data_IF_982925780296
#
_entry.id   IF_982925780296
#
_cell.length_a   1.000
_cell.length_b   1.000
_cell.length_c   1.000
_cell.angle_alpha   90.00
_cell.angle_beta   90.00
_cell.angle_gamma   90.00
#
_symmetry.space_group_name_H-M   'P 1'
#
loop_
_entity.id
_entity.type
_entity.pdbx_description
1 polymer ?
#
# COMPACT_ATOMS: atom_id res chain seq x y z
N UNK A 1 -1.36 1.04 5.41
CA UNK A 1 -2.20 0.01 6.45
C UNK A 1 -1.94 -0.33 7.72
N UNK A 2 -2.84 -0.13 9.14
CA UNK A 2 -2.57 -0.05 10.52
C UNK A 2 -3.03 -1.28 10.86
N UNK A 3 -2.55 -1.93 11.80
CA UNK A 3 -2.96 -3.33 12.39
C UNK A 3 -3.49 -2.90 13.51
N UNK A 4 -4.88 -3.15 13.66
CA UNK A 4 -5.56 -3.59 14.79
C UNK A 4 -4.91 -3.48 16.07
N UNK A 5 -4.00 -4.20 16.26
CA UNK A 5 -3.24 -4.58 17.40
C UNK A 5 -2.47 -4.30 17.43
N UNK A 6 -1.90 -3.45 18.59
CA UNK A 6 -0.70 -2.08 18.81
C UNK A 6 0.61 -3.46 18.48
N UNK A 7 0.66 -4.81 19.09
CA UNK A 7 2.10 -5.42 19.22
C UNK A 7 2.16 -6.57 17.66
N UNK A 8 0.98 -6.38 17.15
CA UNK A 8 1.24 -6.42 15.53
C UNK A 8 2.34 -5.53 14.79
N UNK A 9 3.45 -5.53 14.68
CA UNK A 9 4.78 -4.71 14.00
C UNK A 9 3.86 -4.37 12.36
N UNK A 10 3.47 -3.64 12.25
CA UNK A 10 2.51 -3.30 10.50
C UNK A 10 4.07 -2.91 9.79
N UNK A 11 5.29 -2.81 10.13
CA UNK A 11 6.43 -2.92 9.76
C UNK A 11 6.82 -4.40 9.07
N UNK A 12 6.48 -5.31 9.96
CA UNK A 12 6.50 -7.04 9.61
C UNK A 12 5.32 -6.71 8.17
N UNK A 13 4.30 -6.37 8.25
CA UNK A 13 3.16 -6.47 7.32
C UNK A 13 3.92 -5.37 6.04
N UNK A 14 4.52 -4.55 5.71
CA UNK A 14 5.04 -4.06 4.95
C UNK A 14 5.91 -4.79 4.56
N UNK A 15 6.76 -5.32 5.27
CA UNK A 15 8.19 -6.36 4.62
C UNK A 15 7.93 -7.18 3.98
N UNK A 16 6.42 -8.11 4.77
CA UNK A 16 5.83 -9.66 3.77
C UNK A 16 5.34 -8.92 2.68
N UNK A 17 4.49 -7.68 2.90
CA UNK A 17 4.59 -7.26 1.07
C UNK A 17 4.71 -7.16 0.39
N UNK A 18 6.09 -6.21 0.60
CA UNK A 18 7.33 -6.79 -0.29
C UNK A 18 7.82 -6.98 -1.04
N UNK A 19 8.25 -8.26 0.12
CA UNK A 19 8.77 -9.71 -0.02
C UNK A 19 8.21 -10.54 -1.35
N UNK A 20 6.89 -10.48 -0.82
CA UNK A 20 6.24 -11.46 -1.63
C UNK A 20 5.15 -10.97 -3.26
N UNK A 21 5.85 -9.40 -2.87
CA UNK A 21 5.05 -8.96 -4.12
C UNK A 21 3.11 -8.77 -3.98
N UNK A 22 2.98 -8.62 -2.69
CA UNK A 22 1.40 -8.15 -2.49
C UNK A 22 1.51 -6.73 -2.06
N UNK A 23 0.03 -6.19 -1.89
CA UNK A 23 -0.95 -5.14 -1.32
C UNK A 23 -1.77 -5.66 -0.22
N UNK A 24 -2.58 -4.88 0.47
CA UNK A 24 -3.44 -5.24 1.25
C UNK A 24 -3.88 -4.76 2.87
N UNK A 25 -4.86 -5.06 3.17
CA UNK A 25 -4.83 -4.78 4.51
C UNK A 25 -5.74 -6.28 5.35
N UNK A 26 -5.58 -6.30 6.98
CA UNK A 26 -5.73 -6.46 7.68
C UNK A 26 -7.82 -6.84 7.81
N UNK A 27 -7.50 -7.73 8.89
CA UNK A 27 -9.63 -7.98 9.03
C UNK A 27 -10.46 -6.90 9.15
N UNK A 28 -11.25 -6.97 8.15
CA UNK A 28 -12.28 -5.47 8.30
C UNK A 28 -13.44 -5.69 9.03
N UNK A 29 -13.22 -5.40 10.90
CA UNK A 29 -13.93 -5.62 11.57
C UNK A 29 -14.79 -4.35 12.34
N UNK A 30 -14.82 -3.29 11.33
CA UNK A 30 -16.34 -2.21 11.44
C UNK A 30 -16.64 -1.81 10.12
N UNK A 31 -17.90 -1.15 10.56
CA UNK A 31 -18.26 -1.04 9.18
C UNK A 31 -17.66 -0.05 8.00
N UNK A 32 -16.59 0.79 8.73
CA UNK A 32 -15.79 1.72 8.67
C UNK A 32 -14.67 1.09 7.33
N UNK A 33 -14.39 -0.24 8.31
CA UNK A 33 -13.30 -0.87 7.70
C UNK A 33 -13.51 -1.69 6.47
N UNK A 34 -14.76 -1.93 6.86
CA UNK A 34 -15.37 -2.53 5.71
C UNK A 34 -15.62 -2.22 4.27
N UNK A 35 -15.60 -0.57 4.46
CA UNK A 35 -15.48 0.16 3.21
C UNK A 35 -14.82 0.23 2.36
N UNK A 36 -13.59 0.47 3.66
CA UNK A 36 -12.15 0.64 3.42
C UNK A 36 -11.53 -0.73 2.46
N UNK A 37 -12.23 -1.95 2.85
CA UNK A 37 -11.96 -2.82 1.77
C UNK A 37 -12.98 -3.08 0.70
N UNK A 38 -14.52 -3.02 0.72
CA UNK A 38 -14.70 -2.89 -0.45
C UNK A 38 -14.05 -2.04 -1.44
N UNK A 39 -13.55 -0.63 -1.09
CA UNK A 39 -12.71 0.35 -2.28
C UNK A 39 -11.26 -0.17 -2.78
N UNK A 40 -10.65 -0.97 -1.70
CA UNK A 40 -9.90 -2.05 -2.29
C UNK A 40 -9.95 -3.20 -2.95
N UNK A 41 -11.15 -3.87 -2.76
CA UNK A 41 -11.50 -5.17 -3.54
C UNK A 41 -11.96 -4.55 -4.89
N UNK A 42 -12.25 -3.51 -5.06
CA UNK A 42 -12.86 -2.32 -6.22
C UNK A 42 -12.18 -1.51 -7.22
N UNK A 43 -10.73 -1.39 -6.25
CA UNK A 43 -9.85 -0.56 -7.48
C UNK A 43 -9.19 -1.41 -8.64
N UNK A 44 -9.02 -0.82 -9.63
CA UNK A 44 -8.81 -1.25 -10.66
C UNK A 44 -7.36 -1.62 -10.92
N UNK A 45 -6.87 -3.24 -12.04
CA UNK A 45 -6.04 -3.18 -12.12
C UNK A 45 -5.00 -1.47 -12.59
N UNK A 46 -4.29 -1.90 -12.20
CA UNK A 46 -3.00 -0.86 -12.74
C UNK A 46 -2.96 0.49 -11.80
N UNK A 47 -3.49 0.44 -10.53
CA UNK A 47 -4.05 1.10 -9.54
C UNK A 47 -2.50 1.60 -8.80
N UNK A 48 -2.27 2.53 -8.88
CA UNK A 48 -0.94 3.38 -7.90
C UNK A 48 -1.25 3.20 -6.41
N UNK A 49 -0.25 2.37 -5.61
CA UNK A 49 -0.40 2.34 -4.27
C UNK A 49 0.99 2.72 -3.43
N UNK A 50 1.24 3.55 -2.38
CA UNK A 50 2.05 3.82 -1.96
C UNK A 50 2.19 2.99 0.14
N UNK A 51 3.75 2.74 -0.10
CA UNK A 51 3.60 2.38 1.67
C UNK A 51 4.99 2.79 2.01
N UNK A 52 5.06 2.62 3.20
CA UNK A 52 6.66 3.11 4.06
C UNK A 52 7.16 1.92 4.53
N UNK A 53 8.17 1.64 4.77
CA UNK A 53 8.56 0.42 5.78
C UNK A 53 8.72 0.76 7.28
N UNK A 54 9.26 0.18 8.19
CA UNK A 54 9.69 0.61 9.43
C UNK A 54 10.71 1.73 9.94
N UNK A 55 11.07 1.94 9.03
CA UNK A 55 12.49 2.46 8.74
C UNK A 55 12.43 4.24 7.73
N UNK A 56 10.79 3.90 7.72
CA UNK A 56 10.09 5.26 6.65
C UNK A 56 10.44 5.47 5.47
N UNK A 57 11.15 4.51 4.72
CA UNK A 57 11.26 4.88 3.48
C UNK A 57 9.68 4.64 2.98
N UNK A 58 9.58 5.29 1.68
CA UNK A 58 8.50 4.84 0.81
C UNK A 58 9.15 4.12 -0.49
N UNK A 59 8.01 3.24 -0.53
CA UNK A 59 7.85 2.64 -1.89
C UNK A 59 6.18 2.62 -2.52
N UNK A 60 6.66 2.69 -4.08
CA UNK A 60 5.93 2.78 -5.01
C UNK A 60 5.24 1.05 -5.48
N UNK A 61 4.24 1.00 -5.57
CA UNK A 61 3.65 -0.41 -6.20
C UNK A 61 2.33 0.12 -7.38
N UNK A 62 1.98 -1.04 -8.28
CA UNK A 62 1.43 -0.88 -8.94
C UNK A 62 0.21 -2.42 -8.61
N UNK A 63 -0.86 -2.21 -8.74
CA UNK A 63 -1.94 -3.26 -8.36
C UNK A 63 -1.69 -4.03 -9.61
N UNK A 64 -2.28 -5.45 -9.56
CA UNK A 64 -1.37 -6.46 -10.98
C UNK A 64 -2.53 -7.47 -10.95
N UNK A 65 -2.99 -8.00 -9.74
CA UNK A 65 -3.97 -8.93 -9.65
C UNK A 65 -5.77 -8.33 -9.01
N UNK A 66 -6.46 -9.71 -8.56
CA UNK A 66 -7.75 -9.90 -8.06
C UNK A 66 -7.47 -9.53 -6.64
N UNK A 67 -8.23 -9.47 -5.97
CA UNK A 67 -8.05 -9.27 -4.05
C UNK A 67 -8.34 -10.96 -4.08
N UNK A 68 -7.79 -11.67 -2.90
CA UNK A 68 -7.20 -12.87 -2.57
C UNK A 68 -7.62 -12.55 -0.93
N UNK A 69 -7.85 -14.05 -0.37
CA UNK A 69 -7.80 -13.98 0.88
C UNK A 69 -6.34 -14.69 1.07
N UNK A 70 -5.32 -14.15 2.58
CA UNK A 70 -4.34 -15.16 2.54
C UNK A 70 -4.06 -15.27 3.55
N UNK A 71 -4.58 -16.66 4.15
CA UNK A 71 -4.31 -17.10 5.73
C UNK A 71 -2.73 -16.54 6.57
N UNK A 72 -1.73 -16.91 5.50
CA UNK A 72 -0.42 -16.93 5.55
C UNK A 72 -0.25 -15.99 6.13
N UNK A 73 -0.64 -14.87 6.10
CA UNK A 73 -0.52 -13.40 6.45
C UNK A 73 -1.29 -13.18 7.85
N UNK A 74 -1.92 -14.03 8.04
CA UNK A 74 -2.58 -13.55 9.28
C UNK A 74 -1.84 -13.29 10.86
N UNK A 75 -0.53 -13.30 11.43
CA UNK A 75 -0.07 -13.55 12.13
C UNK A 75 0.75 -12.07 12.08
N UNK A 76 0.84 -10.98 11.01
CA UNK A 76 1.07 -9.81 10.75
C UNK A 76 -0.08 -8.95 10.05
N UNK A 77 -1.52 -9.80 10.59
CA UNK A 77 -3.04 -8.65 9.78
C UNK A 77 -2.48 -8.61 8.20
N UNK A 78 -2.58 -9.05 7.29
CA UNK A 78 -2.62 -9.04 5.95
C UNK A 78 -3.18 -10.19 5.50
N UNK A 79 -4.50 -10.53 5.31
CA UNK A 79 -5.11 -11.13 4.73
C UNK A 79 -5.71 -11.19 3.97
N UNK A 80 -6.05 -9.99 3.76
CA UNK A 80 -6.84 -9.31 2.34
C UNK A 80 -6.02 -8.69 1.65
N UNK A 81 -5.72 -9.63 0.68
CA UNK A 81 -4.43 -9.08 -0.65
C UNK A 81 -4.71 -9.02 -1.75
N UNK A 82 -3.90 -7.98 -2.56
CA UNK A 82 -4.38 -8.17 -4.33
C UNK A 82 -2.39 -8.21 -5.08
N UNK A 83 -1.92 -8.80 -5.97
CA UNK A 83 -0.66 -8.90 -6.21
C UNK A 83 -0.19 -7.51 -6.57
N UNK A 84 1.02 -7.07 -6.66
CA UNK A 84 1.24 -5.85 -6.45
C UNK A 84 2.92 -6.00 -7.20
N UNK A 85 3.07 -5.34 -7.99
CA UNK A 85 4.17 -5.23 -8.32
C UNK A 85 5.22 -3.62 -7.85
N UNK A 86 5.97 -3.85 -7.17
CA UNK A 86 6.34 -3.17 -6.44
C UNK A 86 8.17 -2.92 -6.73
N UNK A 87 8.67 -1.13 -7.18
CA UNK A 87 9.57 -0.78 -7.17
C UNK A 87 10.68 -1.52 -6.31
N UNK A 88 11.77 -2.36 -6.60
CA UNK A 88 12.65 -2.36 -5.59
C UNK A 88 13.13 -2.07 -4.70
N UNK A 89 13.45 -0.58 -5.13
CA UNK A 89 14.41 0.13 -4.64
C UNK A 89 13.45 1.22 -3.59
N UNK A 90 13.73 1.38 -2.58
CA UNK A 90 12.85 3.12 -2.22
C UNK A 90 12.91 4.03 -2.56
N UNK A 91 11.39 4.51 -3.07
CA UNK A 91 11.85 6.11 -3.82
C UNK A 91 12.48 7.31 -2.73
N UNK A 92 13.03 8.05 -3.53
CA UNK A 92 13.80 9.29 -2.97
C UNK A 92 12.63 10.03 -2.73
N UNK A 93 13.19 10.57 -1.31
CA UNK A 93 12.00 11.73 -0.81
C UNK A 93 11.96 12.76 -1.44
N UNK A 94 12.60 13.51 -2.46
CA UNK A 94 12.45 14.42 -2.97
C UNK A 94 11.75 14.70 -4.25
N UNK A 95 11.46 12.78 -4.45
CA UNK A 95 10.77 12.34 -5.64
C UNK A 95 8.94 12.62 -5.50
N UNK A 96 8.61 12.02 -3.94
CA UNK A 96 7.38 11.98 -3.52
C UNK A 96 6.46 12.75 -3.37
N UNK A 97 5.08 12.89 -4.27
CA UNK A 97 4.21 13.62 -4.66
C UNK A 97 3.92 14.49 -3.20
N UNK A 98 3.74 15.50 -3.11
CA UNK A 98 3.48 16.58 -1.89
C UNK A 98 2.33 15.87 -0.89
N UNK A 99 1.24 15.42 -1.98
CA UNK A 99 -0.05 14.90 -1.20
C UNK A 99 0.49 14.00 -0.28
N UNK A 100 1.16 12.84 -1.00
CA UNK A 100 1.25 11.26 -0.66
C UNK A 100 2.43 11.91 0.21
N UNK A 101 3.63 12.84 0.58
CA UNK A 101 4.73 12.63 1.88
C UNK A 101 3.11 13.70 3.22
N UNK A 102 2.22 14.19 2.78
CA UNK A 102 1.36 15.21 3.68
C UNK A 102 0.76 13.56 4.26
N UNK A 103 0.07 12.92 3.78
CA UNK A 103 -0.64 11.84 4.07
C UNK A 103 0.07 10.60 5.15
N UNK A 104 1.54 10.87 4.74
CA UNK A 104 1.96 9.93 5.36
C UNK A 104 3.01 10.62 6.63
N UNK A 105 2.65 11.77 6.82
CA UNK A 105 2.98 12.66 7.95
C UNK A 105 1.69 12.89 9.28
N UNK A 106 0.68 12.90 8.71
CA UNK A 106 -0.75 12.88 9.22
C UNK A 106 -0.94 11.48 9.76
N UNK A 107 0.02 10.47 9.75
CA UNK A 107 -0.46 8.96 10.29
C UNK A 107 -0.91 8.21 9.48
N UNK A 108 -0.53 8.73 8.27
CA UNK A 108 -1.88 7.60 6.93
C UNK A 108 -1.28 6.20 7.15
N UNK A 109 -2.26 5.64 6.33
CA UNK A 109 -1.77 4.18 7.16
C UNK A 109 -0.80 3.53 5.83
N UNK A 110 -0.28 2.54 6.01
CA UNK A 110 0.97 2.07 5.30
C UNK A 110 0.77 1.72 3.71
N UNK A 111 -0.69 1.26 3.16
CA UNK A 111 -1.02 1.24 1.94
C UNK A 111 -1.95 2.15 1.28
N UNK A 112 -1.38 2.82 0.63
CA UNK A 112 -2.63 4.29 0.19
C UNK A 112 -2.39 4.22 -1.25
N UNK A 113 -3.36 4.25 -1.85
CA UNK A 113 -3.76 4.43 -2.97
C UNK A 113 -3.91 5.81 -3.53
N UNK A 114 -3.35 6.04 -4.77
CA UNK A 114 -3.43 7.09 -5.05
C UNK A 114 -4.89 7.52 -5.81
N UNK A 115 -5.34 9.12 -5.59
CA UNK A 115 -7.05 8.99 -6.02
C UNK A 115 -6.91 9.66 -7.68
N UNK A 116 -7.85 9.64 -8.39
CA UNK A 116 -7.69 10.13 -9.98
C UNK A 116 -7.03 11.83 -9.66
N UNK A 117 -6.45 12.42 -10.63
CA UNK A 117 -6.14 13.63 -10.79
C UNK A 117 -4.45 13.63 -10.71
N UNK A 118 -4.01 14.91 -10.02
CA UNK A 118 -2.45 15.76 -10.13
C UNK A 118 -2.07 14.68 -9.72
N UNK A 119 -2.26 14.11 -8.25
CA UNK A 119 -1.35 13.28 -7.77
C UNK A 119 -1.19 11.41 -8.49
N UNK A 120 -1.87 11.06 -9.24
CA UNK A 120 -2.06 9.93 -10.09
C UNK A 120 -0.93 10.19 -11.31
N UNK A 121 -1.42 11.72 -11.79
CA UNK A 121 -0.73 11.39 -12.88
C UNK A 121 1.23 11.85 -12.49
N UNK A 122 1.53 12.33 -11.35
CA UNK A 122 2.53 12.53 -11.25
C UNK A 122 2.87 11.17 -10.66
N UNK A 123 2.51 10.29 -10.04
CA UNK A 123 2.61 9.17 -9.69
C UNK A 123 3.17 8.15 -10.93
N UNK A 124 2.14 8.13 -11.95
CA UNK A 124 2.81 7.74 -12.93
C UNK A 124 3.84 8.00 -13.86
N UNK A 125 4.28 9.62 -13.90
CA UNK A 125 5.63 10.00 -14.29
C UNK A 125 6.53 9.44 -13.63
N UNK A 126 6.83 9.15 -12.63
CA UNK A 126 7.58 8.45 -11.39
C UNK A 126 7.29 7.16 -11.86
N UNK A 127 6.03 6.32 -11.94
CA UNK A 127 6.22 5.03 -12.22
C UNK A 127 7.13 4.59 -13.44
N UNK A 128 6.76 5.45 -14.47
CA UNK A 128 7.56 5.05 -15.81
C UNK A 128 9.06 5.15 -15.76
N UNK A 129 9.77 6.23 -14.60
CA UNK A 129 10.94 6.71 -15.00
C UNK A 129 11.58 5.97 -13.65
N UNK A 130 10.61 4.79 -12.99
CA UNK A 130 11.39 4.30 -12.03
C UNK A 130 11.73 2.98 -12.09
N UNK A 131 10.78 2.30 -12.52
CA UNK A 131 10.36 1.00 -13.42
C UNK A 131 10.92 0.36 -14.75
N UNK A 132 11.44 1.63 -15.25
CA UNK A 132 12.19 0.88 -16.85
C UNK A 132 13.81 0.89 -16.48
#
# INVERSE_FOLDING_TARGET
MRSRRDDVDHAAAVERALRLGLVGMGEATDERAERRLDRFIAAPDGAFVWTRDGDGAAYLGRITGPWRRDEDGAAVDLVNVRDCDWVVEPVDPGLIPAAVAQTFARGGRNFQQTHPGDVEAQTQTLWLRLAS
#
